data_IF_866149617559
#
_entry.id   IF_866149617559
#
_cell.length_a   1.000
_cell.length_b   1.000
_cell.length_c   1.000
_cell.angle_alpha   90.00
_cell.angle_beta   90.00
_cell.angle_gamma   90.00
#
_symmetry.space_group_name_H-M   'P 1'
#
loop_
_entity.id
_entity.type
_entity.pdbx_description
1 polymer ?
#
# COMPACT_ATOMS: atom_id res chain seq x y z
N UNK A 1 -24.58 -48.84 37.40
CA UNK A 1 -24.28 -47.99 38.56
C UNK A 1 -23.05 -47.10 39.21
N UNK A 2 -22.84 -45.96 38.36
CA UNK A 2 -22.25 -44.93 39.14
C UNK A 2 -23.03 -43.58 39.86
N UNK A 3 -22.19 -43.80 41.07
CA UNK A 3 -22.86 -42.24 41.62
C UNK A 3 -22.34 -40.92 41.35
N UNK A 4 -23.34 -40.20 41.03
CA UNK A 4 -23.06 -38.49 40.80
C UNK A 4 -22.75 -37.79 42.42
N UNK A 5 -21.79 -36.82 42.01
CA UNK A 5 -21.72 -36.41 43.87
C UNK A 5 -22.18 -35.06 43.08
N UNK A 6 -23.42 -34.41 43.95
CA UNK A 6 -24.10 -33.45 44.36
C UNK A 6 -23.12 -32.14 44.85
N UNK A 7 -22.87 -31.07 44.11
CA UNK A 7 -22.23 -30.03 44.79
C UNK A 7 -23.76 -29.13 45.16
N UNK A 8 -23.04 -28.86 46.50
CA UNK A 8 -23.83 -27.75 47.26
C UNK A 8 -23.06 -26.53 47.18
N UNK A 9 -24.17 -25.37 46.41
CA UNK A 9 -23.80 -24.22 45.87
C UNK A 9 -23.91 -23.67 47.91
N UNK A 10 -22.75 -22.94 47.88
CA UNK A 10 -22.58 -21.93 48.86
C UNK A 10 -23.26 -20.43 48.54
N UNK A 11 -24.09 -20.12 48.72
CA UNK A 11 -24.93 -18.86 49.00
C UNK A 11 -24.17 -17.63 49.47
N UNK A 12 -23.39 -17.15 48.32
CA UNK A 12 -23.17 -15.60 48.73
C UNK A 12 -23.26 -15.00 48.77
N UNK A 13 -24.05 -14.29 49.63
CA UNK A 13 -24.77 -13.15 50.51
C UNK A 13 -23.90 -11.76 50.06
N UNK A 14 -24.53 -11.22 48.67
CA UNK A 14 -23.87 -10.10 48.81
C UNK A 14 -24.87 -8.67 48.99
N UNK A 15 -23.57 -8.36 50.02
CA UNK A 15 -23.98 -6.75 50.59
C UNK A 15 -23.91 -5.78 50.02
N UNK A 16 -25.10 -5.28 50.14
CA UNK A 16 -24.97 -3.84 49.27
C UNK A 16 -23.71 -2.80 49.71
N UNK A 17 -22.89 -2.50 48.75
CA UNK A 17 -21.71 -1.52 48.60
C UNK A 17 -22.33 -0.17 48.24
N UNK A 18 -23.51 0.59 48.80
CA UNK A 18 -23.34 1.71 48.52
C UNK A 18 -21.80 2.72 48.39
N UNK A 19 -20.76 2.55 47.30
CA UNK A 19 -19.84 3.64 47.04
C UNK A 19 -19.77 3.55 45.49
N UNK A 20 -20.58 5.15 45.03
CA UNK A 20 -19.68 5.39 44.07
C UNK A 20 -19.20 5.03 43.14
N UNK A 21 -19.22 4.79 41.95
CA UNK A 21 -18.16 4.32 41.21
C UNK A 21 -18.66 4.99 39.84
N UNK A 22 -18.43 5.94 39.74
CA UNK A 22 -18.63 7.11 38.26
C UNK A 22 -17.46 8.34 38.16
N UNK A 23 -16.07 8.04 37.94
CA UNK A 23 -15.49 8.62 37.50
C UNK A 23 -14.97 8.80 36.14
N UNK A 24 -15.07 7.80 35.08
CA UNK A 24 -15.22 7.57 33.71
C UNK A 24 -16.35 8.45 32.72
N UNK A 25 -17.55 8.71 32.92
CA UNK A 25 -18.58 8.82 31.89
C UNK A 25 -18.10 10.38 31.62
N UNK A 26 -17.33 11.28 31.64
CA UNK A 26 -17.14 12.52 31.61
C UNK A 26 -15.93 12.55 31.05
N UNK A 27 -15.28 11.74 30.46
CA UNK A 27 -13.76 12.09 30.44
C UNK A 27 -13.19 11.73 28.83
N UNK A 28 -14.43 11.51 27.83
CA UNK A 28 -14.27 11.33 26.21
C UNK A 28 -15.29 12.15 26.04
N UNK A 29 -15.05 13.79 25.94
CA UNK A 29 -16.41 14.27 25.05
C UNK A 29 -15.61 14.58 23.60
N UNK A 30 -17.15 14.73 22.81
CA UNK A 30 -16.17 14.41 20.71
C UNK A 30 -15.56 15.50 20.99
N UNK A 31 -14.95 16.88 21.52
CA UNK A 31 -13.56 17.25 21.10
C UNK A 31 -12.51 16.86 21.59
N UNK A 32 -12.65 16.10 22.47
CA UNK A 32 -11.32 15.08 22.99
C UNK A 32 -10.81 13.98 22.30
N UNK A 33 -12.19 13.83 21.46
CA UNK A 33 -12.22 12.61 20.43
C UNK A 33 -11.86 12.84 19.29
N UNK A 34 -11.93 14.08 18.89
CA UNK A 34 -11.67 15.09 17.69
C UNK A 34 -10.16 15.54 17.70
N UNK A 35 -9.95 15.84 18.98
CA UNK A 35 -8.67 16.58 19.16
C UNK A 35 -7.50 15.09 18.85
N UNK A 36 -8.09 14.13 19.88
CA UNK A 36 -7.34 12.64 19.58
C UNK A 36 -6.51 12.51 18.24
N UNK A 37 -8.04 12.10 17.87
CA UNK A 37 -7.65 11.90 16.00
C UNK A 37 -7.39 12.83 15.14
N UNK A 38 -7.02 14.19 15.65
CA UNK A 38 -6.29 14.81 14.65
C UNK A 38 -4.86 14.67 15.15
N UNK A 39 -4.68 14.24 16.33
CA UNK A 39 -3.04 14.03 17.28
C UNK A 39 -2.59 12.90 16.85
N UNK A 40 -3.39 11.91 16.40
CA UNK A 40 -2.75 10.26 16.13
C UNK A 40 -2.75 10.48 14.40
N UNK A 41 -3.02 11.65 13.76
CA UNK A 41 -3.57 11.48 12.04
C UNK A 41 -2.28 12.46 11.71
N UNK A 42 -1.63 12.83 12.86
CA UNK A 42 -0.35 13.93 12.69
C UNK A 42 1.00 13.22 13.29
N UNK A 43 0.91 12.58 14.06
CA UNK A 43 2.23 11.32 14.69
C UNK A 43 2.08 10.55 14.03
N UNK A 44 1.44 9.53 13.03
CA UNK A 44 1.44 9.08 12.27
C UNK A 44 2.61 8.62 11.02
N UNK A 45 3.93 8.89 11.20
CA UNK A 45 4.36 8.51 10.05
C UNK A 45 4.32 7.37 9.20
N UNK A 46 3.25 7.48 8.30
CA UNK A 46 3.12 5.86 7.61
C UNK A 46 4.42 4.99 7.66
N UNK A 47 4.10 3.60 8.45
CA UNK A 47 4.92 2.59 7.81
C UNK A 47 5.99 2.49 6.60
N UNK A 48 7.23 2.57 6.49
CA UNK A 48 7.62 2.14 5.16
C UNK A 48 7.15 0.85 4.50
N UNK A 49 7.10 0.69 3.67
CA UNK A 49 6.28 -0.39 2.78
C UNK A 49 7.74 -1.54 2.18
N UNK A 50 7.47 -2.67 2.74
CA UNK A 50 8.41 -3.61 2.21
C UNK A 50 8.12 -3.88 1.39
N UNK A 51 9.13 -5.08 0.64
CA UNK A 51 8.86 -5.70 -0.44
C UNK A 51 7.46 -6.80 0.51
N UNK A 52 7.88 -7.45 1.61
CA UNK A 52 7.10 -8.97 2.04
C UNK A 52 5.56 -7.93 2.28
N UNK A 53 5.13 -6.34 2.21
CA UNK A 53 3.75 -5.91 1.85
C UNK A 53 2.97 -5.17 0.50
N UNK A 54 4.36 -5.50 -0.54
CA UNK A 54 3.98 -5.15 -1.41
C UNK A 54 3.47 -6.41 -2.25
N UNK A 55 3.78 -7.89 -1.52
CA UNK A 55 3.68 -9.02 -2.45
C UNK A 55 1.70 -8.94 -1.40
N UNK A 56 1.43 -8.43 -0.30
CA UNK A 56 -0.14 -9.03 0.25
C UNK A 56 -0.37 -8.13 -0.42
N UNK A 57 -0.51 -6.44 -0.61
CA UNK A 57 -0.80 -5.27 -1.54
C UNK A 57 -1.24 -6.02 -2.75
N UNK A 58 -0.17 -6.46 -3.53
CA UNK A 58 -0.65 -6.75 -4.63
C UNK A 58 -2.00 -8.26 -5.02
N UNK A 59 -1.48 -8.92 -4.15
CA UNK A 59 -2.57 -10.70 -4.10
C UNK A 59 -4.00 -9.87 -3.53
N UNK A 60 -3.86 -8.96 -2.61
CA UNK A 60 -5.45 -8.46 -2.12
C UNK A 60 -5.81 -8.00 -3.02
N UNK A 61 -5.17 -6.73 -4.03
CA UNK A 61 -5.97 -5.91 -4.70
C UNK A 61 -5.69 -6.27 -6.23
N UNK A 62 -5.01 -6.88 -6.65
CA UNK A 62 -4.35 -7.25 -8.40
C UNK A 62 -4.32 -8.93 -7.92
N UNK A 63 -5.44 -10.13 -7.84
CA UNK A 63 -5.32 -11.03 -8.04
C UNK A 63 -4.40 -11.60 -9.43
N UNK A 64 -5.10 -10.97 -10.22
CA UNK A 64 -4.34 -11.27 -12.06
C UNK A 64 -3.17 -10.69 -12.21
N UNK A 65 -2.61 -10.33 -11.20
CA UNK A 65 -1.02 -9.35 -11.51
C UNK A 65 -0.19 -10.80 -10.69
N UNK A 66 -0.55 -11.23 -9.15
CA UNK A 66 -0.01 -11.74 -8.41
C UNK A 66 0.26 -13.03 -8.95
N UNK A 67 -1.01 -13.86 -9.65
CA UNK A 67 -1.07 -14.90 -10.92
C UNK A 67 0.04 -15.29 -11.92
N UNK A 68 0.81 -13.81 -11.88
CA UNK A 68 1.74 -14.00 -13.07
C UNK A 68 3.21 -14.19 -12.66
N UNK A 69 3.35 -14.32 -11.21
CA UNK A 69 4.61 -14.14 -10.23
C UNK A 69 4.52 -15.73 -10.24
N UNK A 70 6.09 -15.92 -10.77
CA UNK A 70 6.37 -17.35 -10.17
C UNK A 70 7.53 -17.76 -9.31
N UNK A 71 6.84 -19.41 -8.59
CA UNK A 71 8.17 -19.12 -7.68
C UNK A 71 9.34 -18.61 -7.25
N UNK A 72 9.51 -18.77 -8.67
CA UNK A 72 11.31 -18.35 -9.15
C UNK A 72 11.76 -16.85 -9.10
N UNK A 73 10.19 -15.97 -9.23
CA UNK A 73 10.27 -14.44 -9.71
C UNK A 73 10.33 -14.15 -8.26
N UNK A 74 10.00 -14.64 -6.85
CA UNK A 74 9.57 -14.77 -5.41
C UNK A 74 10.72 -14.59 -4.63
N UNK A 75 10.85 -13.11 -4.31
CA UNK A 75 11.90 -13.06 -3.33
C UNK A 75 12.45 -11.33 -4.13
N UNK A 76 12.33 -11.18 -5.02
CA UNK A 76 12.97 -10.25 -5.90
C UNK A 76 12.73 -9.76 -6.48
N UNK A 77 12.17 -8.21 -5.74
CA UNK A 77 11.57 -7.10 -6.06
C UNK A 77 10.96 -6.86 -7.16
N UNK A 78 12.66 -6.57 -8.17
CA UNK A 78 12.35 -6.14 -9.48
C UNK A 78 11.43 -7.00 -10.20
N UNK A 79 11.58 -8.38 -10.15
CA UNK A 79 11.26 -9.50 -11.00
C UNK A 79 9.17 -9.39 -10.73
N UNK A 80 9.35 -9.17 -9.24
CA UNK A 80 7.53 -9.30 -9.16
C UNK A 80 7.13 -7.71 -9.42
N UNK A 81 8.07 -6.74 -9.10
CA UNK A 81 7.58 -5.61 -10.01
C UNK A 81 7.69 -5.70 -11.87
N UNK A 82 8.42 -6.34 -12.46
CA UNK A 82 8.35 -6.62 -13.49
C UNK A 82 6.53 -7.25 -14.00
N UNK A 83 6.68 -8.49 -13.22
CA UNK A 83 4.86 -8.71 -13.38
C UNK A 83 3.82 -7.89 -13.48
N UNK A 84 4.16 -6.83 -12.46
CA UNK A 84 3.22 -5.36 -12.45
C UNK A 84 3.30 -4.39 -13.84
N UNK A 85 4.52 -4.36 -14.35
CA UNK A 85 4.66 -3.72 -15.37
C UNK A 85 4.14 -4.48 -17.01
N UNK A 86 3.83 -5.74 -16.56
CA UNK A 86 3.74 -6.44 -17.91
C UNK A 86 2.01 -6.20 -17.70
N UNK A 87 1.30 -6.71 -16.73
CA UNK A 87 0.23 -6.36 -16.14
C UNK A 87 -0.78 -5.17 -16.48
N UNK A 88 0.49 -4.00 -16.37
CA UNK A 88 -0.05 -2.66 -16.89
C UNK A 88 0.42 -2.22 -18.19
N UNK A 89 1.34 -2.75 -18.99
CA UNK A 89 1.25 -3.00 -20.28
C UNK A 89 0.22 -3.55 -21.57
N UNK A 90 -0.30 -4.85 -20.88
CA UNK A 90 -1.33 -5.58 -21.29
C UNK A 90 -2.21 -4.76 -21.48
N UNK A 91 -2.73 -3.59 -20.14
CA UNK A 91 -4.35 -3.29 -19.62
C UNK A 91 -3.88 -2.09 -21.09
N UNK A 92 -2.83 -1.51 -21.27
CA UNK A 92 -2.82 -0.71 -22.80
C UNK A 92 -2.76 -0.63 -23.80
N UNK A 93 -2.08 -2.31 -24.12
CA UNK A 93 -2.40 -2.87 -25.02
C UNK A 93 -4.34 -3.25 -25.56
N UNK A 94 -4.75 -3.40 -24.83
CA UNK A 94 -6.33 -3.56 -24.22
C UNK A 94 -7.05 -2.23 -24.65
N UNK A 95 -6.48 -1.18 -24.45
CA UNK A 95 -7.46 0.19 -24.50
C UNK A 95 -8.06 0.49 -22.57
N UNK A 96 -7.85 -0.68 -22.06
CA UNK A 96 -8.22 -0.85 -20.25
C UNK A 96 -7.83 0.41 -19.73
N UNK A 97 -8.07 1.57 -19.70
CA UNK A 97 -7.68 2.90 -18.59
C UNK A 97 -8.21 2.65 -17.47
N UNK A 98 -8.99 2.32 -17.38
CA UNK A 98 -9.73 1.58 -15.70
C UNK A 98 -8.85 0.96 -15.28
N UNK A 99 -8.30 -0.33 -15.52
CA UNK A 99 -7.24 -0.90 -15.03
C UNK A 99 -5.73 -0.91 -14.99
N UNK A 100 -5.88 0.46 -15.97
CA UNK A 100 -4.30 1.10 -15.61
C UNK A 100 -4.74 1.92 -14.74
N UNK A 101 -5.41 2.59 -14.82
CA UNK A 101 -5.30 3.45 -12.97
C UNK A 101 -5.32 2.82 -11.98
N UNK A 102 -5.93 1.75 -11.64
CA UNK A 102 -6.15 0.96 -10.35
C UNK A 102 -4.59 0.80 -10.34
N UNK A 103 -4.12 0.21 -11.53
CA UNK A 103 -2.79 0.10 -11.44
C UNK A 103 -1.68 0.82 -10.82
N UNK A 104 -1.57 2.25 -11.65
CA UNK A 104 -0.98 3.53 -11.33
C UNK A 104 -1.18 4.37 -9.96
N UNK A 105 -2.95 3.75 -9.80
CA UNK A 105 -3.13 4.28 -8.03
C UNK A 105 -2.16 3.25 -6.84
N UNK A 106 -2.31 2.53 -6.85
CA UNK A 106 -1.69 1.24 -5.97
C UNK A 106 -0.21 1.50 -6.00
N UNK A 107 0.50 1.98 -7.20
CA UNK A 107 2.08 1.71 -7.52
C UNK A 107 2.13 3.48 -6.74
N UNK A 108 1.02 4.71 -6.42
CA UNK A 108 1.47 5.56 -5.99
C UNK A 108 1.61 5.15 -4.99
N UNK A 109 0.79 4.91 -4.00
CA UNK A 109 0.57 4.29 -2.43
C UNK A 109 1.61 3.81 -1.80
N UNK A 110 2.63 2.75 -2.58
CA UNK A 110 3.72 2.18 -2.21
C UNK A 110 5.09 3.05 -2.59
N UNK A 111 4.85 4.01 -3.30
CA UNK A 111 5.82 4.82 -4.21
C UNK A 111 6.36 5.55 -3.50
N UNK A 112 5.25 6.68 -2.44
CA UNK A 112 5.33 7.53 -1.45
C UNK A 112 5.46 6.91 -0.19
N UNK A 113 5.59 5.57 0.28
CA UNK A 113 6.13 4.83 1.27
C UNK A 113 7.43 3.89 1.26
N UNK A 114 7.72 3.94 -0.08
CA UNK A 114 8.74 2.70 -0.21
C UNK A 114 9.70 2.62 0.58
N UNK A 115 10.45 1.54 1.08
CA UNK A 115 11.64 1.54 1.16
C UNK A 115 12.94 1.59 0.09
N UNK A 116 13.95 1.89 0.29
CA UNK A 116 14.86 2.28 -0.46
C UNK A 116 14.94 1.24 -2.16
N UNK A 117 15.08 -0.29 -1.78
CA UNK A 117 14.91 -0.95 -2.53
C UNK A 117 13.53 -1.15 -3.47
N UNK A 118 12.34 -0.57 -2.88
CA UNK A 118 11.33 -0.94 -3.82
C UNK A 118 10.64 0.46 -4.08
N UNK A 119 11.73 1.40 -3.64
CA UNK A 119 11.37 2.81 -4.26
C UNK A 119 12.14 2.76 -5.58
N UNK A 120 13.45 1.80 -5.77
CA UNK A 120 14.32 2.23 -7.02
C UNK A 120 13.59 0.51 -8.67
N UNK A 121 12.87 -0.22 -7.67
CA UNK A 121 11.98 -1.61 -8.16
C UNK A 121 11.00 -0.53 -8.60
N UNK A 122 10.20 0.44 -8.15
CA UNK A 122 9.22 1.03 -8.95
C UNK A 122 9.99 1.81 -9.93
N UNK A 123 10.89 2.85 -9.51
CA UNK A 123 11.28 3.45 -10.43
C UNK A 123 11.99 3.59 -11.86
N UNK A 124 12.72 1.77 -11.42
CA UNK A 124 13.54 1.56 -12.50
C UNK A 124 12.70 -0.04 -13.60
N UNK A 125 11.95 -0.78 -12.66
CA UNK A 125 11.31 -1.69 -13.71
C UNK A 125 9.81 -1.42 -13.55
N UNK A 126 9.45 -0.19 -13.16
CA UNK A 126 7.96 0.46 -13.62
C UNK A 126 7.86 1.22 -13.78
N UNK A 127 8.22 2.17 -13.49
CA UNK A 127 8.02 3.47 -14.03
C UNK A 127 9.09 4.17 -15.49
N UNK A 128 10.53 3.80 -15.33
CA UNK A 128 11.03 4.26 -16.44
C UNK A 128 10.72 2.91 -17.73
N UNK A 129 10.81 1.60 -17.09
CA UNK A 129 10.19 0.68 -18.09
C UNK A 129 8.40 0.55 -19.02
N UNK A 130 7.98 1.65 -18.74
CA UNK A 130 6.98 2.09 -18.94
C UNK A 130 6.64 3.19 -19.80
N UNK A 131 7.08 4.20 -19.08
CA UNK A 131 6.61 5.61 -19.96
C UNK A 131 8.22 6.13 -20.15
N UNK A 132 9.52 5.75 -20.22
CA UNK A 132 10.61 6.31 -20.49
C UNK A 132 10.90 6.41 -21.99
N UNK A 133 10.77 7.42 -23.19
CA UNK A 133 11.05 7.22 -24.28
C UNK A 133 9.83 6.66 -24.94
N UNK A 134 8.52 6.77 -24.22
CA UNK A 134 7.41 6.59 -24.81
C UNK A 134 6.60 7.61 -25.44
N UNK A 135 6.13 8.15 -26.48
CA UNK A 135 5.57 9.40 -26.89
C UNK A 135 3.98 8.76 -27.72
N UNK A 136 3.43 7.40 -27.67
CA UNK A 136 1.90 7.07 -28.14
C UNK A 136 1.09 7.68 -26.85
N UNK A 137 -0.16 8.27 -27.65
CA UNK A 137 -1.21 8.72 -26.95
C UNK A 137 -2.37 8.42 -26.00
N UNK A 138 -1.38 7.13 -25.79
CA UNK A 138 -2.24 6.16 -24.58
C UNK A 138 -0.97 6.44 -23.35
N UNK A 139 0.34 6.65 -23.83
CA UNK A 139 1.19 6.79 -22.69
C UNK A 139 1.00 8.27 -21.92
N UNK A 140 0.66 9.41 -23.04
CA UNK A 140 0.45 10.85 -22.43
C UNK A 140 -0.86 10.89 -21.78
N UNK A 141 -1.81 10.17 -22.00
CA UNK A 141 -2.85 10.59 -21.23
C UNK A 141 -2.59 9.78 -19.96
N UNK A 142 -2.23 8.32 -19.59
CA UNK A 142 -1.63 7.61 -18.70
C UNK A 142 -0.89 8.55 -17.18
N UNK A 143 0.37 9.31 -18.58
CA UNK A 143 0.83 10.19 -17.26
C UNK A 143 0.16 11.40 -16.80
N UNK A 144 -0.52 11.69 -17.21
CA UNK A 144 -2.02 12.53 -16.79
C UNK A 144 -2.19 11.72 -15.54
N UNK A 145 -2.38 10.86 -15.31
CA UNK A 145 -2.70 9.66 -14.06
C UNK A 145 -1.83 9.58 -12.66
N UNK A 146 -0.54 10.12 -13.05
CA UNK A 146 0.61 9.73 -12.31
C UNK A 146 0.30 10.72 -10.90
N UNK A 147 1.00 10.21 -10.00
CA UNK A 147 1.25 11.04 -8.84
C UNK A 147 2.04 12.35 -8.98
N UNK A 148 2.03 13.33 -7.98
CA UNK A 148 2.98 14.15 -8.52
C UNK A 148 4.58 13.75 -8.47
N UNK A 149 4.37 12.76 -6.71
CA UNK A 149 6.19 12.37 -6.53
C UNK A 149 6.90 11.42 -7.75
N UNK A 150 5.38 9.85 -8.37
CA UNK A 150 6.03 9.30 -9.76
C UNK A 150 6.23 10.18 -10.26
N UNK A 151 5.52 11.39 -11.03
CA UNK A 151 6.12 12.12 -12.37
C UNK A 151 7.22 13.24 -11.88
N UNK A 152 7.72 13.68 -10.91
CA UNK A 152 8.74 13.81 -10.82
C UNK A 152 9.85 13.29 -10.82
N UNK A 153 10.08 11.93 -10.33
CA UNK A 153 10.97 10.62 -10.30
C UNK A 153 11.17 10.34 -12.20
N UNK A 154 9.84 10.40 -12.39
CA UNK A 154 10.28 9.98 -14.29
C UNK A 154 10.96 11.35 -14.93
N UNK A 155 10.46 12.50 -14.47
CA UNK A 155 10.98 13.39 -15.19
C UNK A 155 12.88 13.77 -15.12
N UNK A 156 13.02 13.28 -13.30
CA UNK A 156 14.50 12.84 -12.95
C UNK A 156 15.03 11.80 -13.85
N UNK A 157 14.37 11.15 -14.07
CA UNK A 157 15.10 9.70 -15.15
C UNK A 157 15.00 10.43 -16.55
N UNK A 158 14.19 10.93 -17.63
CA UNK A 158 14.08 11.62 -18.78
C UNK A 158 15.56 12.22 -18.84
N UNK A 159 15.62 13.65 -17.50
CA UNK A 159 16.83 14.50 -17.27
C UNK A 159 18.15 13.66 -17.70
N UNK A 160 18.03 12.92 -16.89
CA UNK A 160 19.36 11.21 -16.90
C UNK A 160 19.82 10.68 -18.22
N UNK A 161 19.11 10.63 -18.64
CA UNK A 161 18.88 9.66 -20.01
C UNK A 161 18.84 10.82 -20.95
N UNK A 162 19.15 12.24 -21.09
CA UNK A 162 18.99 12.88 -22.18
C UNK A 162 20.90 13.90 -21.60
N UNK A 163 21.23 13.44 -20.52
CA UNK A 163 22.42 13.62 -20.28
C UNK A 163 23.28 12.63 -21.22
N UNK A 164 22.99 10.94 -20.61
CA UNK A 164 23.74 10.38 -20.98
C UNK A 164 24.06 10.18 -22.40
N UNK A 165 22.97 10.65 -23.21
CA UNK A 165 22.84 10.71 -24.62
C UNK A 165 23.41 12.28 -24.90
N UNK A 166 23.96 13.21 -24.66
CA UNK A 166 25.33 14.17 -24.80
C UNK A 166 26.42 13.80 -24.30
N UNK A 167 26.39 13.06 -23.35
CA UNK A 167 27.72 12.65 -23.37
C UNK A 167 28.15 11.57 -23.91
N UNK A 168 27.42 10.80 -24.93
CA UNK A 168 27.84 9.44 -25.86
C UNK A 168 27.93 10.07 -27.13
N UNK A 169 27.97 11.16 -27.56
CA UNK A 169 27.60 11.96 -28.80
C UNK A 169 29.01 13.19 -28.84
#
# INVERSE_FOLDING_TARGET
MIPFPSQTLPHTHLTVADGVLQPFEHLLDFKSFASLRRMVSHQQSKPLIKRADFMKMVTLYLPEVSARIEECDFGVVHLEMGAMKLATKDAFARCDFATVRKHLLLIADLFDRADAELYDAIRISYLEAIFLGETSAAHIAARGMLSRSMENALRQAELRLEQQRCIAA
#
